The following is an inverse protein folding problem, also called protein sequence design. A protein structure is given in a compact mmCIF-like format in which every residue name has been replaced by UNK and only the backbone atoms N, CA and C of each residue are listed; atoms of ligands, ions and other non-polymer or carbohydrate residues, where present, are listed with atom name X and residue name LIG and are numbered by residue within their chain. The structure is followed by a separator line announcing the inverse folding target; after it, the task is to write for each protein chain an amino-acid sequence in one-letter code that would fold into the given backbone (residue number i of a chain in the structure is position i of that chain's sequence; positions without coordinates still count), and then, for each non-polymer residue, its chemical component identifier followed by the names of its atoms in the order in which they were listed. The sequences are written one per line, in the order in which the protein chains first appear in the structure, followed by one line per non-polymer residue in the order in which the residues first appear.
data_IF_454995873959
#
_entry.id   IF_454995873959
#
_cell.length_a   1.000
_cell.length_b   1.000
_cell.length_c   1.000
_cell.angle_alpha   90.00
_cell.angle_beta   90.00
_cell.angle_gamma   90.00
#
_symmetry.space_group_name_H-M   'P 1'
#
loop_
_entity.id
_entity.type
_entity.pdbx_description
1 polymer ?
#
# COMPACT_ATOMS: atom_id res chain seq x y z
N UNK A 1 2.50 9.36 -3.27
CA UNK A 1 1.92 10.00 -2.07
C UNK A 1 0.17 10.44 -2.38
N UNK A 2 -0.60 9.54 -1.41
CA UNK A 2 -2.15 9.94 -2.21
C UNK A 2 -2.18 11.86 -1.71
N UNK A 3 -3.25 12.28 -2.44
CA UNK A 3 -3.32 14.08 -2.62
C UNK A 3 -3.39 14.13 -1.41
N UNK A 4 -4.53 13.78 -0.25
CA UNK A 4 -4.78 13.87 0.87
C UNK A 4 -3.21 14.42 1.91
N UNK A 5 -2.81 13.35 1.66
CA UNK A 5 -0.93 13.02 2.59
C UNK A 5 -0.37 14.34 1.90
N UNK A 6 -0.14 14.55 0.93
CA UNK A 6 0.37 15.73 -0.11
C UNK A 6 0.14 17.14 0.29
N UNK A 7 -1.14 17.32 0.57
CA UNK A 7 -1.83 18.45 0.60
C UNK A 7 -1.75 18.72 1.96
N UNK A 8 -1.64 17.68 3.18
CA UNK A 8 -1.38 17.98 4.66
C UNK A 8 0.26 18.35 4.43
N UNK A 9 0.95 17.60 3.87
CA UNK A 9 2.80 18.31 3.95
C UNK A 9 3.26 19.18 3.41
N UNK A 10 1.60 19.80 2.27
CA UNK A 10 2.67 21.11 1.69
C UNK A 10 2.13 22.76 2.90
N UNK A 11 0.79 22.16 3.57
CA UNK A 11 0.09 22.87 4.48
C UNK A 11 0.83 23.31 5.46
N UNK A 12 1.28 22.23 6.45
CA UNK A 12 2.19 21.64 7.68
C UNK A 12 3.10 20.96 7.69
N UNK A 13 4.03 20.38 6.39
CA UNK A 13 4.91 19.78 6.58
C UNK A 13 6.18 20.38 6.85
N UNK A 14 6.90 19.42 7.47
CA UNK A 14 8.60 20.22 8.06
C UNK A 14 9.73 19.44 6.62
N UNK A 15 10.38 19.89 6.19
CA UNK A 15 11.59 19.09 5.22
C UNK A 15 12.70 19.41 6.14
N UNK A 16 13.13 18.45 6.43
CA UNK A 16 14.45 17.83 7.21
C UNK A 16 14.87 16.77 7.05
N UNK A 17 16.48 16.61 7.05
CA UNK A 17 17.19 15.15 6.69
C UNK A 17 16.84 14.08 7.73
N UNK A 18 15.63 13.38 8.08
CA UNK A 18 15.41 12.66 9.17
C UNK A 18 15.52 10.83 8.65
N UNK A 19 16.03 10.54 7.30
CA UNK A 19 16.19 9.44 7.43
C UNK A 19 17.31 8.63 8.17
N UNK A 20 18.63 9.30 8.43
CA UNK A 20 19.43 8.57 9.38
C UNK A 20 19.73 9.50 10.62
N UNK A 21 18.86 10.13 10.71
CA UNK A 21 18.20 10.46 12.60
C UNK A 21 17.79 9.74 13.31
N UNK A 22 18.19 9.39 14.43
CA UNK A 22 17.65 8.51 15.24
C UNK A 22 17.56 7.14 15.44
N UNK A 23 18.61 6.33 14.97
CA UNK A 23 19.11 5.25 14.49
C UNK A 23 18.60 4.43 15.65
N UNK A 24 19.50 4.82 16.69
CA UNK A 24 19.70 3.76 18.00
C UNK A 24 18.60 3.74 18.35
N UNK A 25 17.89 4.83 18.62
CA UNK A 25 16.26 4.73 18.65
C UNK A 25 15.20 4.05 18.17
N UNK A 26 15.32 4.15 16.91
CA UNK A 26 14.19 2.75 15.65
C UNK A 26 14.88 1.70 16.10
N UNK A 27 16.44 0.91 16.45
CA UNK A 27 16.60 -0.08 17.19
C UNK A 27 16.48 -0.62 18.31
N UNK A 28 16.11 0.33 19.29
CA UNK A 28 15.88 0.04 20.11
C UNK A 28 14.11 -0.26 20.39
N UNK A 29 13.49 0.98 19.82
CA UNK A 29 11.91 0.40 19.36
C UNK A 29 11.90 -1.02 18.69
N UNK A 30 13.06 -1.85 18.12
CA UNK A 30 12.72 -2.97 17.49
C UNK A 30 13.19 -4.24 18.34
N UNK A 31 13.89 -3.81 19.04
CA UNK A 31 14.60 -5.00 20.67
C UNK A 31 13.21 -4.67 21.53
N UNK A 32 12.42 -3.53 21.79
CA UNK A 32 11.79 -3.49 23.03
C UNK A 32 10.63 -4.71 22.28
N UNK A 33 9.83 -4.45 21.20
CA UNK A 33 8.54 -5.44 20.16
C UNK A 33 9.48 -6.89 20.44
N UNK A 34 10.67 -7.39 19.72
CA UNK A 34 11.12 -8.85 19.90
C UNK A 34 10.74 -8.92 21.85
N UNK A 35 11.24 -8.32 22.37
CA UNK A 35 10.71 -8.69 24.02
C UNK A 35 9.99 -8.87 24.46
N UNK A 36 8.40 -8.07 23.78
CA UNK A 36 7.29 -8.21 23.71
C UNK A 36 6.66 -9.96 22.96
N UNK A 37 7.85 -10.39 22.48
CA UNK A 37 7.53 -11.43 22.05
C UNK A 37 7.15 -11.85 20.51
N UNK A 38 7.33 -10.26 19.37
CA UNK A 38 6.82 -10.18 18.18
C UNK A 38 8.25 -10.36 17.67
N UNK A 39 8.09 -11.09 16.81
CA UNK A 39 8.75 -11.53 15.59
C UNK A 39 8.86 -10.90 14.61
N UNK A 40 9.83 -10.02 14.04
CA UNK A 40 9.85 -9.23 12.54
C UNK A 40 9.94 -9.76 11.62
N UNK A 41 10.60 -11.30 11.45
CA UNK A 41 10.45 -12.23 10.15
C UNK A 41 9.10 -12.50 10.08
N UNK A 42 8.25 -12.68 10.98
CA UNK A 42 7.23 -12.83 10.97
C UNK A 42 6.36 -12.16 10.38
N UNK A 43 6.68 -11.15 10.98
CA UNK A 43 5.50 -9.40 10.09
C UNK A 43 5.91 -9.42 8.72
N UNK A 44 7.04 -9.73 8.49
CA UNK A 44 7.46 -9.21 7.29
C UNK A 44 6.77 -9.72 5.93
N UNK A 45 7.08 -11.70 6.48
CA UNK A 45 6.55 -12.62 5.66
C UNK A 45 5.02 -12.23 5.71
N UNK A 46 4.22 -12.42 7.42
CA UNK A 46 2.69 -11.97 6.78
C UNK A 46 2.14 -10.94 5.83
N UNK A 47 3.23 -9.30 6.13
CA UNK A 47 2.79 -8.41 5.13
C UNK A 47 3.29 -8.59 3.68
N UNK A 48 4.14 -9.25 3.21
CA UNK A 48 4.28 -9.58 1.86
C UNK A 48 3.52 -10.61 1.31
N UNK A 49 2.72 -11.42 1.61
CA UNK A 49 1.68 -12.19 1.67
C UNK A 49 1.13 -11.56 1.22
N UNK A 50 0.31 -10.45 2.38
CA UNK A 50 -1.14 -9.87 2.16
C UNK A 50 -0.93 -9.19 1.20
N UNK A 51 0.52 -8.47 0.97
CA UNK A 51 0.61 -7.47 -0.42
C UNK A 51 0.29 -8.08 -1.39
N UNK A 52 0.91 -9.37 -1.82
CA UNK A 52 0.96 -9.72 -2.90
C UNK A 52 -0.36 -9.94 -3.25
N UNK A 53 -1.50 -10.72 -2.38
CA UNK A 53 -2.76 -11.12 -2.60
C UNK A 53 -3.37 -9.63 -2.63
N UNK A 54 -3.38 -8.35 -2.21
CA UNK A 54 -3.92 -7.48 -2.30
C UNK A 54 -4.09 -6.45 -4.06
N UNK A 55 -2.75 -6.88 -4.30
CA UNK A 55 -1.97 -6.91 -5.48
C UNK A 55 -3.00 -7.33 -6.62
N UNK A 56 -3.03 -9.16 -6.41
CA UNK A 56 -3.68 -9.71 -7.10
C UNK A 56 -5.04 -9.50 -7.31
N UNK A 57 -5.80 -8.99 -6.10
CA UNK A 57 -7.40 -8.56 -6.36
C UNK A 57 -7.83 -7.53 -6.90
N UNK A 58 -6.47 -6.41 -6.58
CA UNK A 58 -6.44 -5.01 -7.58
C UNK A 58 -6.20 -5.24 -9.09
N UNK A 59 -5.61 -6.29 -9.55
CA UNK A 59 -5.75 -6.68 -10.84
C UNK A 59 -7.10 -7.22 -11.16
N UNK A 60 -7.44 -8.33 -10.45
CA UNK A 60 -8.88 -8.94 -11.02
C UNK A 60 -9.77 -7.88 -11.54
N UNK A 61 -10.18 -7.31 -10.13
CA UNK A 61 -10.95 -6.00 -10.18
C UNK A 61 -10.78 -4.96 -11.22
N UNK A 62 -9.42 -4.60 -12.19
CA UNK A 62 -9.52 -3.99 -13.07
C UNK A 62 -9.76 -4.86 -14.59
N UNK A 63 -9.39 -6.60 -14.73
CA UNK A 63 -9.82 -7.23 -15.43
C UNK A 63 -11.73 -7.46 -15.41
N UNK A 64 -12.17 -7.38 -14.73
CA UNK A 64 -13.29 -7.68 -14.62
C UNK A 64 -14.03 -5.62 -15.39
N UNK A 65 -13.30 -4.88 -14.76
CA UNK A 65 -14.05 -3.72 -15.19
C UNK A 65 -13.98 -3.31 -16.50
N UNK A 66 -12.55 -3.81 -16.90
CA UNK A 66 -12.56 -3.73 -18.69
C UNK A 66 -13.30 -4.91 -19.22
N UNK A 67 -13.93 -6.18 -18.72
CA UNK A 67 -14.91 -6.86 -19.41
C UNK A 67 -16.20 -6.56 -19.65
N UNK A 68 -16.71 -5.69 -18.14
CA UNK A 68 -17.75 -4.95 -18.50
C UNK A 68 -17.95 -4.01 -19.31
N UNK A 69 -16.92 -3.23 -19.51
CA UNK A 69 -16.76 -2.28 -20.45
C UNK A 69 -16.79 -2.54 -21.67
N UNK A 70 -16.26 -3.69 -22.32
CA UNK A 70 -16.51 -4.38 -23.20
C UNK A 70 -17.69 -5.02 -23.75
N UNK A 71 -18.08 -5.70 -22.86
CA UNK A 71 -19.57 -5.87 -22.94
C UNK A 71 -20.72 -5.06 -23.43
N UNK A 72 -20.23 -3.89 -22.69
CA UNK A 72 -21.45 -2.65 -22.85
C UNK A 72 -21.47 -2.03 -23.93
N UNK A 73 -20.37 -2.26 -25.18
CA UNK A 73 -19.95 -1.46 -26.26
C UNK A 73 -20.71 -2.76 -27.05
N UNK A 74 -20.35 -4.03 -26.58
CA UNK A 74 -20.54 -5.05 -28.07
C UNK A 74 -22.12 -5.04 -27.90
N UNK A 75 -22.60 -4.95 -27.03
CA UNK A 75 -24.16 -4.26 -26.68
C UNK A 75 -24.68 -3.51 -27.67
N UNK A 76 -23.82 -2.21 -27.48
CA UNK A 76 -24.60 -0.88 -28.32
C UNK A 76 -24.15 -1.40 -29.60
N UNK A 77 -23.33 -2.30 -30.20
CA UNK A 77 -23.27 -1.87 -31.68
C UNK A 77 -23.81 -3.15 -31.92
N UNK A 78 -24.70 -4.15 -31.25
CA UNK A 78 -25.50 -4.97 -32.02
C UNK A 78 -26.98 -4.16 -32.12
N UNK A 79 -27.15 -3.08 -30.96
CA UNK A 79 -28.45 -2.79 -30.97
C UNK A 79 -28.63 -1.39 -32.23
N UNK A 80 -27.71 -0.94 -32.71
CA UNK A 80 -27.43 -0.69 -33.83
C UNK A 80 -28.17 -0.93 -35.62
#
# INVERSE_FOLDING_TARGET
MPDQALQAFVDHGTVSRTIDSNVSEAEGIYSALEHLGIDWSYVGSQLELEGVDSFKKSFDSLLDTLQEKANSLNWLAFKM
#
